data_IF_131532341288
#
_entry.id   IF_131532341288
#
_cell.length_a   1.000
_cell.length_b   1.000
_cell.length_c   1.000
_cell.angle_alpha   90.00
_cell.angle_beta   90.00
_cell.angle_gamma   90.00
#
_symmetry.space_group_name_H-M   'P 1'
#
loop_
_entity.id
_entity.type
_entity.pdbx_description
1 polymer ?
#
# COMPACT_ATOMS: atom_id res chain seq x y z
N UNK A 1 21.59 -5.07 -13.13
CA UNK A 1 23.06 -6.05 -12.09
C UNK A 1 22.18 -7.08 -11.37
N UNK A 2 22.68 -8.34 -11.14
CA UNK A 2 21.87 -8.97 -9.48
C UNK A 2 22.18 -8.61 -8.65
N UNK A 3 21.34 -8.74 -7.51
CA UNK A 3 21.35 -8.88 -6.21
C UNK A 3 22.86 -9.47 -5.82
N UNK A 4 23.52 -10.39 -5.59
CA UNK A 4 24.84 -10.56 -5.26
C UNK A 4 25.51 -9.91 -5.58
N UNK A 5 25.66 -9.11 -7.10
CA UNK A 5 27.16 -8.64 -7.20
C UNK A 5 26.95 -6.71 -6.21
N UNK A 6 25.63 -6.45 -6.34
CA UNK A 6 25.65 -5.59 -5.30
C UNK A 6 25.88 -5.68 -3.55
N UNK A 7 25.26 -6.64 -3.16
CA UNK A 7 26.40 -6.64 -1.35
C UNK A 7 28.09 -6.95 -2.03
N UNK A 8 28.42 -7.61 -2.95
CA UNK A 8 30.23 -7.54 -3.17
C UNK A 8 30.26 -6.29 -3.24
N UNK A 9 30.33 -5.30 -3.94
CA UNK A 9 30.59 -3.95 -3.92
C UNK A 9 30.25 -3.45 -2.97
N UNK A 10 29.30 -3.60 -1.78
CA UNK A 10 29.26 -2.67 -0.63
C UNK A 10 30.35 -3.50 0.66
N UNK A 11 30.63 -4.83 0.35
CA UNK A 11 31.46 -5.48 1.31
C UNK A 11 33.10 -4.98 0.88
N UNK A 12 33.10 -4.93 -0.72
CA UNK A 12 34.68 -4.31 -0.71
C UNK A 12 34.68 -3.17 -0.79
N UNK A 13 33.97 -2.08 -0.72
CA UNK A 13 33.74 -0.62 -0.13
C UNK A 13 33.57 -0.05 0.79
N UNK A 14 33.36 -0.66 1.93
CA UNK A 14 34.15 -0.56 3.38
C UNK A 14 35.29 -1.52 3.97
N UNK A 15 36.04 -2.27 3.13
CA UNK A 15 37.22 -2.27 3.58
C UNK A 15 38.17 -1.21 4.28
N UNK A 16 38.73 -1.30 5.50
CA UNK A 16 39.52 -0.28 5.65
C UNK A 16 39.08 0.64 5.85
N UNK A 17 38.19 0.82 5.83
CA UNK A 17 37.05 2.58 6.49
C UNK A 17 37.52 2.38 8.12
N UNK A 18 37.60 3.25 8.71
CA UNK A 18 37.78 3.83 9.87
C UNK A 18 36.33 3.54 10.85
N UNK A 19 36.23 3.11 11.89
CA UNK A 19 34.69 2.37 13.13
C UNK A 19 34.02 3.39 12.68
N UNK A 20 34.63 4.68 12.68
CA UNK A 20 33.45 5.98 12.86
C UNK A 20 33.12 5.78 11.63
N UNK A 21 33.49 5.61 10.64
CA UNK A 21 32.62 5.73 9.36
C UNK A 21 31.79 4.61 8.73
N UNK A 22 32.41 3.09 8.92
CA UNK A 22 31.89 2.04 9.32
C UNK A 22 30.15 1.48 10.19
N UNK A 23 30.30 2.91 11.66
CA UNK A 23 29.19 3.22 12.16
C UNK A 23 27.79 3.90 11.35
N UNK A 24 28.54 5.19 10.41
CA UNK A 24 27.53 6.17 9.68
C UNK A 24 26.97 4.95 8.96
N UNK A 25 27.85 4.23 7.70
CA UNK A 25 27.36 3.77 6.81
C UNK A 25 26.24 2.24 7.28
N UNK A 26 26.40 1.82 8.81
CA UNK A 26 25.50 0.62 9.21
C UNK A 26 24.54 1.28 10.01
N UNK A 27 24.73 2.37 10.68
CA UNK A 27 23.04 3.70 10.62
C UNK A 27 22.38 4.10 9.28
N UNK A 28 22.91 4.57 7.87
CA UNK A 28 22.48 4.32 6.61
C UNK A 28 21.47 3.28 6.12
N UNK A 29 22.30 2.35 6.42
CA UNK A 29 21.62 0.86 5.96
C UNK A 29 20.40 0.25 6.91
N UNK A 30 20.55 0.79 8.64
CA UNK A 30 19.62 0.31 8.97
C UNK A 30 18.19 1.03 8.35
N UNK A 31 18.52 2.82 8.10
CA UNK A 31 17.30 3.41 7.89
C UNK A 31 16.99 3.46 6.68
N UNK A 32 17.78 2.89 5.56
CA UNK A 32 17.14 2.50 4.32
C UNK A 32 15.84 1.03 5.01
N UNK A 33 16.67 0.23 5.29
CA UNK A 33 16.10 -1.40 5.69
C UNK A 33 14.54 -0.88 6.73
N UNK A 34 14.68 0.00 7.66
CA UNK A 34 13.40 0.61 8.46
C UNK A 34 12.57 0.94 6.90
N UNK A 35 12.75 1.88 6.38
CA UNK A 35 12.11 2.68 5.38
C UNK A 35 11.26 1.90 4.51
N UNK A 36 11.46 0.91 3.70
CA UNK A 36 11.45 0.20 2.77
C UNK A 36 10.40 -1.17 3.63
N UNK A 37 10.64 -1.61 4.51
CA UNK A 37 9.66 -2.31 5.33
C UNK A 37 8.54 -1.59 5.98
N UNK A 38 8.48 0.09 6.52
CA UNK A 38 7.46 0.70 7.39
C UNK A 38 7.25 0.64 5.41
N UNK A 39 7.33 1.22 4.45
CA UNK A 39 6.73 2.25 3.38
C UNK A 39 6.14 0.86 2.84
N UNK A 40 6.24 -0.60 2.86
CA UNK A 40 5.37 -1.40 2.62
C UNK A 40 4.21 -1.77 3.14
N UNK A 41 3.97 -1.77 4.42
CA UNK A 41 3.14 -1.70 5.37
C UNK A 41 1.96 -0.94 5.32
N UNK A 42 2.77 0.58 5.48
CA UNK A 42 1.88 1.73 4.81
C UNK A 42 1.25 2.12 4.04
N UNK A 43 1.75 1.67 2.57
CA UNK A 43 0.86 1.55 1.59
C UNK A 43 0.01 0.22 0.76
N UNK A 44 0.13 -0.74 1.87
CA UNK A 44 -0.60 -1.42 2.05
C UNK A 44 -2.33 -0.96 2.98
N UNK A 45 -1.68 -0.28 3.68
CA UNK A 45 -2.65 -0.17 4.58
C UNK A 45 -3.77 0.94 4.67
N UNK A 46 -2.85 1.68 3.79
CA UNK A 46 -3.44 3.16 2.91
C UNK A 46 -4.24 2.73 1.86
N UNK A 47 -4.05 1.82 0.73
CA UNK A 47 -4.35 1.33 -0.12
C UNK A 47 -5.87 0.28 0.29
N UNK A 48 -5.93 -0.19 1.13
CA UNK A 48 -6.92 -0.97 1.97
C UNK A 48 -7.81 0.02 2.42
N UNK A 49 -7.70 1.20 2.76
CA UNK A 49 -8.77 1.94 3.66
C UNK A 49 -9.29 3.09 2.29
N UNK A 50 -8.21 3.11 0.83
CA UNK A 50 -9.18 3.77 -0.15
C UNK A 50 -10.04 2.63 -0.40
N UNK A 51 -9.74 1.52 -0.98
CA UNK A 51 -10.47 0.56 -1.33
C UNK A 51 -11.39 0.13 -0.56
N UNK A 52 -11.66 0.29 1.28
CA UNK A 52 -12.96 0.07 1.51
C UNK A 52 -13.96 1.78 1.28
N UNK A 53 -13.31 2.64 1.07
CA UNK A 53 -13.97 3.70 0.98
C UNK A 53 -14.73 3.88 -0.50
N UNK A 54 -14.01 3.71 -1.36
CA UNK A 54 -14.53 3.48 -2.79
C UNK A 54 -15.45 2.03 -3.03
N UNK A 55 -15.63 1.43 -1.94
CA UNK A 55 -16.69 0.14 -2.36
C UNK A 55 -18.27 0.48 -1.44
N UNK A 56 -17.49 1.08 -0.53
CA UNK A 56 -19.21 2.01 0.17
C UNK A 56 -19.51 2.76 -0.56
N UNK A 57 -19.01 3.63 -1.31
CA UNK A 57 -19.30 4.37 -2.30
C UNK A 57 -20.23 4.52 -3.52
N UNK A 58 -19.56 3.07 -3.95
CA UNK A 58 -20.18 2.43 -5.00
C UNK A 58 -21.96 1.44 -4.44
N UNK A 59 -21.69 0.80 -3.20
CA UNK A 59 -22.76 0.05 -2.73
C UNK A 59 -23.81 0.95 -2.16
N UNK A 60 -23.36 2.63 -1.86
CA UNK A 60 -24.47 3.18 -1.65
C UNK A 60 -24.84 3.87 -2.81
N UNK A 61 -24.56 4.14 -3.71
CA UNK A 61 -24.59 4.47 -5.10
C UNK A 61 -25.69 3.52 -5.87
N UNK A 62 -25.15 1.98 -5.84
CA UNK A 62 -26.22 1.03 -6.34
C UNK A 62 -27.51 0.95 -5.48
N UNK A 63 -27.68 0.85 -4.27
CA UNK A 63 -28.85 0.79 -3.04
C UNK A 63 -29.91 2.21 -3.72
N UNK A 64 -29.40 3.53 -4.00
CA UNK A 64 -29.78 4.64 -4.62
C UNK A 64 -30.76 4.53 -5.91
N UNK A 65 -29.47 3.76 -6.38
CA UNK A 65 -30.21 3.78 -8.04
C UNK A 65 -31.86 2.61 -7.91
N UNK A 66 -31.42 1.77 -6.94
CA UNK A 66 -32.34 0.89 -6.92
C UNK A 66 -33.90 1.19 -6.24
N UNK A 67 -33.47 1.85 -5.56
CA UNK A 67 -34.49 2.68 -4.21
C UNK A 67 -35.17 3.57 -5.55
N UNK A 68 -34.81 4.05 -6.86
CA UNK A 68 -35.35 4.97 -7.84
C UNK A 68 -35.77 3.74 -8.81
N UNK A 69 -35.53 2.88 -9.30
CA UNK A 69 -35.89 1.48 -10.37
C UNK A 69 -37.57 1.14 -9.52
N UNK A 70 -37.54 1.26 -8.10
CA UNK A 70 -38.54 0.38 -7.36
C UNK A 70 -39.39 1.77 -6.44
N UNK A 71 -39.22 2.61 -6.93
CA UNK A 71 -40.23 3.85 -6.36
C UNK A 71 -41.66 3.87 -6.84
N UNK A 72 -41.96 3.22 -8.46
CA UNK A 72 -43.38 3.17 -8.34
C UNK A 72 -43.92 1.46 -8.42
N UNK A 73 -42.74 0.66 -8.08
CA UNK A 73 -42.70 -1.28 -8.86
C UNK A 73 -44.28 -1.54 -8.35
N UNK A 74 -44.91 -0.88 -6.86
CA UNK A 74 -46.14 -1.17 -7.09
C UNK A 74 -47.19 -0.80 -7.41
N UNK A 75 -46.72 0.20 -8.15
CA UNK A 75 -48.05 0.84 -9.02
C UNK A 75 -48.08 0.08 -10.27
N UNK A 76 -47.25 -0.06 -11.10
CA UNK A 76 -47.03 -0.56 -12.14
C UNK A 76 -47.19 -2.15 -12.25
N UNK A 77 -46.68 -3.37 -11.38
CA UNK A 77 -47.37 -4.64 -10.95
C UNK A 77 -48.55 -4.61 -9.59
N UNK A 78 -49.95 -4.36 -9.66
CA UNK A 78 -50.44 -4.84 -8.98
C UNK A 78 -50.35 -5.93 -8.47
N UNK A 79 -50.45 -7.11 -7.43
CA UNK A 79 -50.79 -7.98 -7.10
C UNK A 79 -51.85 -8.60 -7.26
N UNK A 80 -52.57 -9.30 -8.58
CA UNK A 80 -53.48 -10.61 -8.62
C UNK A 80 -54.30 -10.79 -7.18
#
# INVERSE_FOLDING_TARGET
MTTPAYEQLIIQGIKGLPPETLAEIADFIYFVRQRVSHSHILNEELQSALDRGELKNLSRTEEAHLEEEFVDYEQRYPRE
#
